data_IF_588799760075
#
_entry.id   IF_588799760075
#
_cell.length_a   1.000
_cell.length_b   1.000
_cell.length_c   1.000
_cell.angle_alpha   90.00
_cell.angle_beta   90.00
_cell.angle_gamma   90.00
#
_symmetry.space_group_name_H-M   'P 1'
#
loop_
_entity.id
_entity.type
_entity.pdbx_description
1 polymer ?
#
# COMPACT_ATOMS: atom_id res chain seq x y z
N UNK A 1 -3.23 -20.59 -30.91
CA UNK A 1 -3.10 -19.27 -29.14
C UNK A 1 -4.51 -19.32 -28.80
N UNK A 2 -4.21 -19.62 -27.55
CA UNK A 2 -5.84 -19.99 -26.92
C UNK A 2 -5.63 -18.82 -25.80
N UNK A 3 -6.21 -17.86 -25.82
CA UNK A 3 -6.30 -16.77 -24.80
C UNK A 3 -7.66 -17.04 -23.71
N UNK A 4 -6.81 -17.54 -22.68
CA UNK A 4 -6.77 -17.32 -20.96
C UNK A 4 -7.90 -16.29 -20.76
N UNK A 5 -8.96 -17.01 -20.78
CA UNK A 5 -9.97 -15.87 -19.86
C UNK A 5 -10.10 -16.14 -18.46
N UNK A 6 -9.36 -15.65 -17.19
CA UNK A 6 -9.50 -15.70 -16.10
C UNK A 6 -11.05 -15.95 -15.35
N UNK A 7 -11.28 -16.58 -15.20
CA UNK A 7 -12.84 -16.21 -14.19
C UNK A 7 -12.01 -15.72 -12.80
N UNK A 8 -13.15 -15.07 -12.58
CA UNK A 8 -13.16 -13.85 -11.48
C UNK A 8 -13.53 -14.96 -9.90
N UNK A 9 -12.40 -14.76 -9.15
CA UNK A 9 -12.47 -16.00 -8.05
C UNK A 9 -13.78 -15.58 -7.32
N UNK A 10 -14.64 -16.39 -6.78
CA UNK A 10 -16.15 -16.57 -6.14
C UNK A 10 -15.08 -17.46 -4.59
N UNK A 11 -15.77 -16.93 -4.15
CA UNK A 11 -15.68 -17.26 -2.55
C UNK A 11 -16.65 -17.82 -2.05
N UNK A 12 -17.18 -18.91 -2.00
CA UNK A 12 -18.55 -19.49 -1.07
C UNK A 12 -19.02 -19.50 0.35
N UNK A 13 -20.28 -19.13 0.48
CA UNK A 13 -20.55 -18.82 2.00
C UNK A 13 -20.12 -20.44 3.09
N UNK A 14 -19.74 -20.70 2.43
CA UNK A 14 -18.98 -21.95 3.65
C UNK A 14 -17.32 -22.19 3.11
N UNK A 15 -16.75 -21.41 2.75
CA UNK A 15 -15.45 -21.56 2.70
C UNK A 15 -14.66 -20.27 3.38
N UNK A 16 -13.64 -20.73 4.15
CA UNK A 16 -13.10 -19.76 5.04
C UNK A 16 -12.67 -18.71 4.57
N UNK A 17 -12.62 -17.28 4.81
CA UNK A 17 -12.04 -16.40 4.61
C UNK A 17 -10.78 -16.56 5.26
N UNK A 18 -9.55 -16.28 4.35
CA UNK A 18 -8.15 -15.90 5.17
C UNK A 18 -7.99 -14.47 5.12
N UNK A 19 -7.80 -13.94 6.33
CA UNK A 19 -7.25 -12.80 6.37
C UNK A 19 -5.52 -12.46 6.16
N UNK A 20 -5.28 -12.11 4.80
CA UNK A 20 -3.47 -12.44 4.59
C UNK A 20 -3.06 -10.79 4.87
N UNK A 21 -3.53 -9.65 5.08
CA UNK A 21 -3.31 -8.55 5.23
C UNK A 21 -4.46 -7.14 6.30
N UNK A 22 -3.43 -6.87 7.21
CA UNK A 22 -4.51 -5.75 7.97
C UNK A 22 -4.67 -4.48 6.86
N UNK A 23 -6.09 -4.10 6.42
CA UNK A 23 -5.91 -3.03 5.76
C UNK A 23 -6.67 -2.15 6.89
N UNK A 24 -5.84 -0.79 7.01
CA UNK A 24 -6.37 0.23 8.14
C UNK A 24 -6.53 1.54 7.30
N UNK A 25 -7.31 2.05 7.55
CA UNK A 25 -8.06 3.32 7.39
C UNK A 25 -7.88 4.63 8.65
N UNK A 26 -6.53 5.39 8.32
CA UNK A 26 -6.70 6.32 9.21
C UNK A 26 -7.00 7.60 9.19
N UNK A 27 -8.06 8.39 9.50
CA UNK A 27 -8.11 9.84 9.66
C UNK A 27 -8.09 10.85 10.59
N UNK A 28 -7.33 11.52 10.92
CA UNK A 28 -6.84 12.60 12.15
C UNK A 28 -6.74 14.19 10.98
N UNK A 29 -6.58 14.99 12.02
CA UNK A 29 -6.09 16.29 11.85
C UNK A 29 -4.44 16.17 11.05
N UNK A 30 -4.26 17.14 10.42
CA UNK A 30 -2.45 17.12 10.19
C UNK A 30 -1.45 17.31 11.63
N UNK A 31 -0.85 16.70 11.49
CA UNK A 31 0.30 17.01 12.70
C UNK A 31 0.14 15.69 13.57
N UNK A 32 -1.16 15.34 13.34
CA UNK A 32 -1.50 13.95 14.35
C UNK A 32 -0.61 12.91 14.02
N UNK A 33 0.25 12.83 13.79
CA UNK A 33 1.58 11.54 13.65
C UNK A 33 0.80 10.18 12.19
N UNK A 34 -0.16 10.42 11.42
CA UNK A 34 -0.31 9.83 10.36
C UNK A 34 0.22 9.14 9.85
N UNK A 35 1.32 10.08 8.94
CA UNK A 35 2.20 9.52 8.45
C UNK A 35 3.63 8.52 8.96
N UNK A 36 3.61 9.19 10.29
CA UNK A 36 5.00 8.73 10.87
C UNK A 36 4.79 7.62 11.74
N UNK A 37 2.83 7.14 11.90
CA UNK A 37 2.35 6.03 12.02
C UNK A 37 2.73 4.23 11.30
N UNK A 38 2.50 4.93 9.64
CA UNK A 38 2.39 4.19 8.90
C UNK A 38 4.18 3.93 8.52
N UNK A 39 5.41 4.69 9.25
CA UNK A 39 6.69 4.26 9.11
C UNK A 39 7.13 3.27 10.34
N UNK A 40 6.14 2.73 10.76
CA UNK A 40 6.59 2.01 12.16
C UNK A 40 6.30 0.33 12.03
N UNK A 41 5.81 0.54 10.49
CA UNK A 41 5.65 -1.08 9.93
C UNK A 41 6.56 -1.38 9.67
N UNK A 42 7.15 -3.02 10.11
CA UNK A 42 8.42 -3.20 9.35
C UNK A 42 8.47 -3.73 7.83
N UNK A 43 9.64 -3.29 7.01
CA UNK A 43 9.96 -3.24 5.94
C UNK A 43 8.73 -1.95 4.92
N UNK A 44 8.54 -0.86 6.09
CA UNK A 44 7.25 0.25 5.06
C UNK A 44 7.96 0.88 4.16
N UNK A 45 7.06 0.21 2.80
CA UNK A 45 7.04 1.22 1.83
C UNK A 45 5.95 2.31 2.11
N UNK A 46 6.45 3.29 1.82
CA UNK A 46 4.98 4.48 1.69
C UNK A 46 5.27 4.86 0.35
N UNK A 47 3.56 4.73 -0.28
CA UNK A 47 3.20 5.62 -1.45
C UNK A 47 2.92 6.92 -0.95
N UNK A 48 3.09 8.04 -1.48
CA UNK A 48 3.51 9.49 -0.95
C UNK A 48 2.52 10.39 -2.25
N UNK A 49 1.03 9.97 -2.29
CA UNK A 49 0.17 10.62 -3.05
C UNK A 49 -0.08 12.27 -2.81
N UNK A 50 -0.06 13.17 -1.99
CA UNK A 50 -0.09 14.07 -1.56
C UNK A 50 1.36 14.71 -1.32
N UNK A 51 2.74 14.22 -1.29
CA UNK A 51 3.69 14.56 -0.89
C UNK A 51 4.04 14.91 -0.08
N UNK A 52 3.29 14.89 0.83
CA UNK A 52 3.87 14.78 2.43
C UNK A 52 4.45 14.40 3.02
N UNK A 53 5.56 13.24 2.58
CA UNK A 53 6.21 12.76 3.32
C UNK A 53 7.58 13.15 3.62
N UNK A 54 8.04 14.55 3.43
CA UNK A 54 8.51 15.75 4.10
C UNK A 54 8.35 16.26 5.44
N UNK A 55 6.82 16.08 5.78
CA UNK A 55 6.61 16.14 7.22
C UNK A 55 6.86 15.76 8.25
N UNK A 56 7.24 14.27 7.59
CA UNK A 56 7.84 13.51 8.65
C UNK A 56 9.16 13.57 9.48
N UNK A 57 9.84 14.20 8.65
CA UNK A 57 11.46 14.99 9.79
C UNK A 57 11.81 13.33 9.73
N UNK A 58 12.49 13.70 10.78
CA UNK A 58 13.56 12.09 11.71
C UNK A 58 12.76 11.14 11.72
N UNK A 59 11.30 10.66 11.74
CA UNK A 59 10.07 9.75 12.03
C UNK A 59 10.13 9.17 10.51
N UNK A 60 10.63 9.99 9.60
CA UNK A 60 10.70 9.09 8.01
C UNK A 60 11.73 7.68 8.24
N UNK A 61 11.38 6.77 8.71
CA UNK A 61 12.17 5.61 9.03
C UNK A 61 11.96 4.41 7.78
N UNK A 62 11.33 4.92 6.33
CA UNK A 62 11.16 3.82 5.86
C UNK A 62 11.70 4.24 4.19
N UNK A 63 10.97 3.40 3.00
CA UNK A 63 11.60 4.01 1.60
C UNK A 63 10.01 4.88 1.39
N UNK A 64 10.28 5.65 0.79
CA UNK A 64 8.99 6.41 -0.08
C UNK A 64 9.20 6.46 -1.66
N UNK A 65 7.92 5.84 -1.94
CA UNK A 65 7.92 6.38 -3.34
C UNK A 65 6.64 7.61 -3.99
N UNK A 66 7.26 8.62 -4.21
CA UNK A 66 6.73 9.72 -4.66
C UNK A 66 5.62 9.48 -5.94
N UNK A 67 4.37 9.35 -5.54
CA UNK A 67 3.52 9.16 -7.02
C UNK A 67 3.02 10.22 -7.61
N UNK A 68 3.65 9.92 -8.69
CA UNK A 68 3.20 10.94 -9.98
C UNK A 68 1.50 10.87 -10.60
N UNK A 69 1.43 9.73 -11.01
CA UNK A 69 -0.03 9.43 -11.55
C UNK A 69 -0.21 8.01 -10.95
N UNK A 70 -1.66 8.11 -11.12
CA UNK A 70 -2.88 6.26 -10.64
C UNK A 70 -1.95 5.12 -11.38
N UNK A 71 -1.59 5.49 -12.43
CA UNK A 71 -0.46 4.34 -12.87
C UNK A 71 0.39 3.68 -12.61
N UNK A 72 1.14 4.65 -11.45
CA UNK A 72 2.64 4.21 -10.92
C UNK A 72 2.18 3.28 -9.96
N UNK A 73 0.70 3.24 -9.45
CA UNK A 73 0.61 1.74 -8.29
C UNK A 73 -0.23 1.00 -9.29
N UNK A 74 -1.17 1.35 -10.13
CA UNK A 74 -2.44 0.57 -10.72
C UNK A 74 -1.45 -0.55 -11.07
N UNK A 75 -0.36 -1.12 -11.64
CA UNK A 75 0.33 -1.51 -12.55
C UNK A 75 1.54 -2.25 -11.88
N UNK A 76 1.83 -1.78 -10.30
CA UNK A 76 2.67 -2.55 -9.53
C UNK A 76 2.53 -4.24 -9.80
N UNK A 77 3.49 -4.40 -10.10
CA UNK A 77 4.10 -5.89 -10.21
C UNK A 77 5.20 -6.29 -8.41
N UNK A 78 5.29 -7.76 -8.10
CA UNK A 78 6.01 -7.73 -7.21
C UNK A 78 7.55 -7.57 -7.19
N UNK A 79 8.23 -8.00 -8.51
CA UNK A 79 9.34 -6.77 -8.98
C UNK A 79 9.94 -5.53 -8.78
N UNK A 80 8.88 -4.83 -8.99
CA UNK A 80 9.02 -2.59 -8.90
C UNK A 80 9.18 -2.54 -7.05
N UNK A 81 9.01 -4.18 -6.14
CA UNK A 81 8.54 -3.70 -4.38
C UNK A 81 9.94 -4.88 -4.41
N UNK A 82 10.88 -5.37 -5.26
CA UNK A 82 12.48 -6.09 -4.85
C UNK A 82 13.55 -5.24 -4.35
N UNK A 83 14.39 -5.59 -3.94
CA UNK A 83 15.14 -4.89 -3.02
C UNK A 83 16.14 -4.72 -4.19
#
# INVERSE_FOLDING_TARGET
MRIRIMALPIITADQTLLVQAIIVYLYADPGLGKSSMGFTAEKAISFDFDRGAHRTGELRRGAVVQVQQWSDVANLTPQDLAP
#
